data_IF_109100483955
#
_entry.id   IF_109100483955
#
_cell.length_a   1.000
_cell.length_b   1.000
_cell.length_c   1.000
_cell.angle_alpha   90.00
_cell.angle_beta   90.00
_cell.angle_gamma   90.00
#
_symmetry.space_group_name_H-M   'P 1'
#
loop_
_entity.id
_entity.type
_entity.pdbx_description
1 polymer ?
#
# COMPACT_ATOMS: atom_id res chain seq x y z
N UNK A 1 -11.77 -19.83 -9.96
CA UNK A 1 -11.23 -18.68 -9.30
C UNK A 1 -9.80 -18.96 -9.21
N UNK A 2 -8.66 -18.71 -10.38
CA UNK A 2 -7.48 -18.61 -10.70
C UNK A 2 -6.82 -17.80 -9.10
N UNK A 3 -6.45 -18.80 -7.75
CA UNK A 3 -5.74 -18.28 -6.99
C UNK A 3 -4.34 -17.83 -7.17
N UNK A 4 -3.85 -16.99 -6.54
CA UNK A 4 -2.63 -16.55 -6.75
C UNK A 4 -1.61 -17.19 -5.72
N UNK A 5 -1.03 -18.09 -5.84
CA UNK A 5 0.30 -18.78 -5.19
C UNK A 5 1.25 -18.18 -4.94
N UNK A 6 1.76 -17.94 -3.68
CA UNK A 6 3.09 -17.14 -3.12
C UNK A 6 4.06 -18.19 -2.29
N UNK A 7 4.83 -18.76 -3.14
CA UNK A 7 5.77 -19.27 -1.97
C UNK A 7 6.66 -18.22 -1.48
N UNK A 8 7.07 -18.21 -0.44
CA UNK A 8 7.77 -17.63 0.50
C UNK A 8 8.78 -18.60 1.10
N UNK A 9 10.32 -18.20 0.50
CA UNK A 9 11.29 -18.88 0.94
C UNK A 9 12.28 -18.25 1.48
N UNK A 10 12.85 -19.09 3.15
CA UNK A 10 13.75 -17.87 4.37
C UNK A 10 12.89 -18.12 5.35
N UNK A 11 11.36 -18.47 5.50
CA UNK A 11 10.67 -18.93 6.86
C UNK A 11 11.26 -19.45 7.88
N UNK A 12 11.96 -20.36 8.16
CA UNK A 12 12.43 -20.99 8.83
C UNK A 12 13.40 -20.13 10.32
N UNK A 13 14.26 -19.47 8.86
CA UNK A 13 15.48 -18.31 9.42
C UNK A 13 14.51 -16.99 10.07
N UNK A 14 13.61 -16.64 9.67
CA UNK A 14 12.71 -15.66 9.81
C UNK A 14 11.92 -16.24 11.30
N UNK A 15 11.42 -17.64 11.57
CA UNK A 15 11.29 -18.11 12.94
C UNK A 15 12.09 -18.13 13.67
N UNK A 16 13.13 -18.25 13.55
CA UNK A 16 14.19 -18.54 14.65
C UNK A 16 14.87 -16.99 14.83
N UNK A 17 14.70 -16.21 14.21
CA UNK A 17 14.78 -14.84 14.61
C UNK A 17 13.79 -13.90 15.68
N UNK A 18 12.78 -14.37 15.05
CA UNK A 18 11.97 -13.66 15.75
C UNK A 18 11.52 -14.62 17.22
N UNK A 19 11.71 -15.87 17.69
CA UNK A 19 12.02 -16.76 18.63
C UNK A 19 13.03 -16.16 19.62
N UNK A 20 14.30 -15.81 19.41
CA UNK A 20 15.89 -15.39 19.48
C UNK A 20 15.03 -13.78 20.07
N UNK A 21 14.09 -12.91 19.45
CA UNK A 21 14.29 -11.73 19.51
C UNK A 21 13.06 -11.23 20.57
N UNK A 22 11.61 -12.88 20.80
CA UNK A 22 10.56 -12.29 22.05
C UNK A 22 10.38 -11.31 22.08
N UNK A 23 9.81 -10.57 20.94
CA UNK A 23 9.14 -9.10 21.73
C UNK A 23 7.87 -8.56 20.69
N UNK A 24 7.08 -9.13 20.77
CA UNK A 24 5.54 -9.02 19.85
C UNK A 24 5.79 -7.42 19.36
N UNK A 25 5.88 -6.74 20.13
CA UNK A 25 5.76 -4.78 20.18
C UNK A 25 7.00 -4.82 18.95
N UNK A 26 7.88 -5.39 18.80
CA UNK A 26 9.20 -4.20 18.34
C UNK A 26 8.94 -5.52 16.79
N UNK A 27 8.47 -6.76 17.08
CA UNK A 27 8.42 -7.65 16.02
C UNK A 27 7.15 -7.02 15.08
N UNK A 28 6.07 -6.05 15.80
CA UNK A 28 5.19 -5.83 15.37
C UNK A 28 5.27 -3.96 14.75
N UNK A 29 6.51 -3.70 15.05
CA UNK A 29 6.96 -2.66 14.85
C UNK A 29 7.68 -2.58 13.30
N UNK A 30 8.15 -3.45 13.03
CA UNK A 30 9.49 -3.76 12.30
C UNK A 30 8.65 -4.47 10.76
N UNK A 31 7.30 -5.15 11.04
CA UNK A 31 6.61 -5.78 10.25
C UNK A 31 5.84 -4.26 9.42
N UNK A 32 5.37 -3.23 10.56
CA UNK A 32 5.05 -2.17 10.22
C UNK A 32 5.58 -1.03 8.72
N UNK A 33 6.84 -1.31 9.40
CA UNK A 33 8.31 -0.75 8.87
C UNK A 33 7.80 -1.53 6.82
N UNK A 34 8.55 -2.90 7.25
CA UNK A 34 8.50 -3.48 6.24
C UNK A 34 7.47 -3.29 5.06
N UNK A 35 5.83 -3.36 5.64
CA UNK A 35 4.98 -3.46 5.10
C UNK A 35 4.77 -1.83 4.23
N UNK A 36 4.92 -0.75 5.10
CA UNK A 36 5.43 0.36 4.74
C UNK A 36 6.18 0.62 3.13
N UNK A 37 7.04 0.13 3.50
CA UNK A 37 8.17 -0.02 2.23
C UNK A 37 7.97 -0.67 1.00
N UNK A 38 7.25 -1.99 1.35
CA UNK A 38 6.83 -2.57 -0.11
C UNK A 38 5.23 -2.30 -0.35
N UNK A 39 4.78 -1.60 0.16
CA UNK A 39 3.75 -0.92 -0.32
C UNK A 39 3.71 0.32 -0.79
N UNK A 40 5.28 1.16 -1.06
CA UNK A 40 5.87 2.23 -1.59
C UNK A 40 5.65 1.83 -3.20
N UNK A 41 6.00 0.41 -3.22
CA UNK A 41 6.18 -0.10 -5.07
C UNK A 41 4.65 -0.02 -5.70
N UNK A 42 3.77 -0.40 -4.60
CA UNK A 42 2.00 -0.04 -5.47
C UNK A 42 1.84 1.61 -5.57
N UNK A 43 2.05 2.35 -4.68
CA UNK A 43 2.13 3.76 -4.48
C UNK A 43 2.89 4.26 -6.25
N UNK A 44 4.33 3.92 -5.96
CA UNK A 44 4.67 4.55 -7.15
C UNK A 44 4.07 3.70 -8.43
N UNK A 45 3.95 2.36 -9.03
CA UNK A 45 2.98 2.27 -9.83
C UNK A 45 1.53 2.94 -9.92
N UNK A 46 0.90 2.81 -8.98
CA UNK A 46 -0.47 3.23 -8.80
C UNK A 46 0.02 5.02 -9.56
N UNK A 47 0.61 5.80 -8.14
CA UNK A 47 0.98 7.06 -9.14
C UNK A 47 1.72 7.44 -10.91
N UNK A 48 2.15 6.44 -11.25
CA UNK A 48 2.34 6.42 -12.87
C UNK A 48 1.12 5.87 -13.85
N UNK A 49 0.35 4.98 -13.17
CA UNK A 49 -0.38 4.84 -13.99
C UNK A 49 -1.62 6.38 -13.89
N UNK A 50 -1.82 6.58 -12.94
CA UNK A 50 -2.54 8.02 -12.66
C UNK A 50 -1.88 9.39 -13.45
N UNK A 51 -0.46 9.37 -13.41
CA UNK A 51 -0.37 10.02 -14.57
C UNK A 51 -0.62 10.04 -16.07
N UNK A 52 -0.25 8.78 -16.44
CA UNK A 52 -0.79 8.36 -17.60
C UNK A 52 -2.16 8.72 -18.38
N UNK A 53 -2.97 8.67 -17.60
CA UNK A 53 -4.49 9.22 -17.42
C UNK A 53 -4.81 10.53 -17.09
N UNK A 54 -4.15 11.13 -16.76
CA UNK A 54 -4.02 12.63 -15.95
C UNK A 54 -4.78 14.01 -17.40
N UNK A 55 -5.56 14.54 -17.37
CA UNK A 55 -5.84 15.79 -17.61
C UNK A 55 -5.14 16.75 -17.58
N UNK A 56 -4.41 16.96 -18.17
CA UNK A 56 -3.25 18.35 -18.56
C UNK A 56 -4.08 19.89 -17.94
N UNK A 57 -5.53 19.73 -18.68
CA UNK A 57 -6.23 20.91 -18.21
C UNK A 57 -6.82 21.37 -17.20
N UNK A 58 -7.06 19.88 -16.33
CA UNK A 58 -7.52 19.98 -15.12
C UNK A 58 -6.28 20.74 -14.03
N UNK A 59 -6.82 20.97 -12.54
CA UNK A 59 -5.59 21.62 -11.60
C UNK A 59 -5.94 20.82 -10.90
N UNK A 60 -7.08 19.46 -10.87
CA UNK A 60 -6.87 18.30 -9.81
C UNK A 60 -5.61 17.08 -10.51
N UNK A 61 -4.95 16.51 -9.41
CA UNK A 61 -3.69 15.59 -9.74
C UNK A 61 -4.31 14.32 -9.20
N UNK A 62 -5.03 13.49 -9.12
CA UNK A 62 -5.05 12.37 -8.48
C UNK A 62 -3.77 11.68 -8.22
N UNK A 63 -2.76 12.02 -9.09
CA UNK A 63 -1.15 11.13 -8.83
C UNK A 63 -0.54 11.70 -7.79
N UNK A 64 -0.44 12.46 -7.50
CA UNK A 64 -0.38 13.54 -5.81
C UNK A 64 -0.91 13.24 -4.64
N UNK A 65 -2.38 12.15 -4.64
CA UNK A 65 -2.95 12.06 -3.36
C UNK A 65 -2.89 10.47 -3.28
N UNK A 66 -2.04 10.19 -4.20
CA UNK A 66 -1.71 8.73 -3.52
C UNK A 66 -0.80 8.36 -3.01
N UNK A 67 -0.97 8.15 -1.59
CA UNK A 67 -0.05 7.78 -0.43
C UNK A 67 -0.14 5.75 0.19
N UNK A 68 0.30 5.56 0.48
CA UNK A 68 0.75 4.33 1.47
C UNK A 68 0.03 5.15 2.98
N UNK A 69 -0.98 4.02 3.43
CA UNK A 69 -1.22 4.53 5.02
C UNK A 69 -1.53 3.18 5.95
N UNK A 70 -1.34 3.49 7.05
CA UNK A 70 -1.72 2.08 8.09
C UNK A 70 -3.43 2.19 8.03
N UNK A 71 -3.86 0.60 7.51
CA UNK A 71 -4.90 0.25 7.90
C UNK A 71 -5.47 0.06 9.21
N UNK A 72 -6.63 0.15 9.97
CA UNK A 72 -7.52 -0.26 10.99
C UNK A 72 -7.76 -1.60 11.28
N UNK A 73 -7.12 -2.61 12.38
CA UNK A 73 -6.90 -4.32 12.12
C UNK A 73 -8.09 -4.36 13.28
N UNK A 74 -9.00 -5.18 13.01
CA UNK A 74 -9.60 -6.21 14.43
C UNK A 74 -8.70 -6.95 15.15
N UNK A 75 -7.61 -7.77 14.58
CA UNK A 75 -6.86 -8.54 15.71
C UNK A 75 -5.74 -7.75 15.84
N UNK A 76 -5.12 -7.94 16.72
CA UNK A 76 -3.94 -7.06 17.63
C UNK A 76 -2.57 -7.68 16.67
N UNK A 77 -2.97 -9.26 16.26
CA UNK A 77 -1.25 -9.82 15.74
C UNK A 77 -1.57 -9.63 14.08
N UNK A 78 -2.74 -8.73 13.59
CA UNK A 78 -2.26 -8.22 12.15
C UNK A 78 -1.99 -7.21 12.16
N UNK A 79 -1.31 -6.69 11.23
CA UNK A 79 -1.02 -5.33 10.66
C UNK A 79 -1.50 -5.32 9.01
N UNK A 80 -1.92 -4.09 8.84
CA UNK A 80 -2.33 -3.69 7.53
C UNK A 80 -1.69 -2.54 6.45
N UNK A 81 -1.45 -2.75 5.52
CA UNK A 81 -0.94 -1.49 4.96
C UNK A 81 -1.69 -0.78 3.58
N UNK A 82 -2.27 -0.42 3.10
CA UNK A 82 -2.86 0.05 2.11
C UNK A 82 -2.54 1.56 1.32
N UNK A 83 -2.71 0.99 0.15
CA UNK A 83 -2.25 2.06 -0.87
C UNK A 83 -3.71 3.25 -1.28
N UNK A 84 -3.78 4.34 -1.03
CA UNK A 84 -5.33 4.81 -1.39
C UNK A 84 -5.23 6.61 -1.95
N UNK A 85 -6.23 6.64 -1.95
CA UNK A 85 -6.38 8.30 -2.67
C UNK A 85 -6.43 8.83 -1.41
N UNK A 86 -5.70 10.44 -1.05
CA UNK A 86 -5.76 10.93 -0.23
C UNK A 86 -7.28 11.99 -0.15
N UNK A 87 -7.75 12.44 0.62
CA UNK A 87 -9.05 13.51 1.02
C UNK A 87 -10.27 12.40 0.38
N UNK A 88 -10.22 11.08 0.55
CA UNK A 88 -11.56 10.06 0.24
C UNK A 88 -12.07 10.10 -0.63
N UNK A 89 -13.37 9.49 -0.92
CA UNK A 89 -14.32 9.26 -1.95
C UNK A 89 -15.97 10.20 -1.74
N UNK A 90 -15.77 10.79 -0.38
CA UNK A 90 -16.80 10.57 -0.38
C UNK A 90 -17.10 12.24 -0.57
N UNK A 91 -18.29 12.79 -0.73
CA UNK A 91 -19.13 13.95 -1.49
C UNK A 91 -20.23 14.62 -0.14
N UNK A 92 -20.12 13.79 1.02
CA UNK A 92 -21.55 14.12 2.23
C UNK A 92 -20.39 15.60 2.75
N UNK A 93 -18.94 15.81 2.77
CA UNK A 93 -18.27 17.09 3.28
C UNK A 93 -18.80 17.51 2.42
N UNK A 94 -18.72 18.64 2.03
CA UNK A 94 -18.66 19.97 1.62
C UNK A 94 -17.47 21.12 1.65
N UNK A 95 -16.96 20.62 2.85
CA UNK A 95 -15.22 21.02 2.58
C UNK A 95 -14.14 20.10 2.79
N UNK A 96 -13.78 19.47 1.84
CA UNK A 96 -12.87 18.45 2.54
C UNK A 96 -11.94 19.19 2.70
N UNK A 97 -10.62 17.89 3.70
CA UNK A 97 -9.15 18.49 3.64
C UNK A 97 -8.59 18.70 2.66
N UNK A 98 -7.54 19.38 2.59
CA UNK A 98 -6.79 20.24 1.40
C UNK A 98 -5.62 19.07 0.91
N UNK A 99 -5.56 18.82 -0.17
CA UNK A 99 -4.50 17.44 -0.32
C UNK A 99 -3.82 18.25 -1.61
N UNK A 100 -2.71 17.33 -1.49
CA UNK A 100 -1.46 17.96 -2.46
C UNK A 100 -2.21 17.86 -3.89
N UNK A 101 -2.66 17.27 -4.29
CA UNK A 101 -3.57 16.96 -5.48
C UNK A 101 -5.18 17.93 -5.79
N UNK A 102 -5.31 18.56 -5.01
CA UNK A 102 -6.70 19.33 -5.11
C UNK A 102 -7.75 18.57 -4.69
N UNK A 103 -9.20 18.59 -4.86
CA UNK A 103 -10.35 17.56 -4.75
C UNK A 103 -10.21 16.94 -5.84
N UNK A 104 -9.71 15.84 -5.26
CA UNK A 104 -9.74 13.72 -5.92
C UNK A 104 -10.89 13.23 -5.92
N UNK A 105 -11.48 13.67 -5.08
CA UNK A 105 -13.00 12.22 -4.64
C UNK A 105 -13.28 11.76 -5.72
N UNK A 106 -13.46 12.54 -6.70
CA UNK A 106 -14.20 11.49 -7.99
C UNK A 106 -13.06 10.44 -8.56
N UNK A 107 -11.88 10.42 -7.87
CA UNK A 107 -11.16 9.17 -8.51
C UNK A 107 -11.60 7.99 -8.65
N UNK A 108 -12.61 7.19 -7.66
CA UNK A 108 -13.40 6.05 -7.85
C UNK A 108 -14.33 5.89 -9.03
N UNK A 109 -15.04 7.28 -9.45
CA UNK A 109 -15.49 6.82 -11.00
C UNK A 109 -14.51 6.80 -12.18
N UNK A 110 -13.25 6.61 -11.86
CA UNK A 110 -11.99 6.85 -12.80
C UNK A 110 -11.62 5.44 -13.06
N UNK A 111 -11.36 4.96 -11.55
CA UNK A 111 -10.91 3.48 -11.16
C UNK A 111 -12.41 2.36 -11.12
N UNK A 112 -13.50 2.45 -11.58
CA UNK A 112 -14.59 1.47 -11.55
C UNK A 112 -15.29 2.13 -12.42
N UNK A 113 -16.30 1.51 -13.75
CA UNK A 113 -16.87 1.52 -14.48
C UNK A 113 -18.49 2.80 -13.57
N UNK A 114 -18.91 3.48 -14.19
CA UNK A 114 -20.00 4.18 -14.17
C UNK A 114 -21.47 3.86 -15.85
N UNK A 115 -22.50 4.33 -15.06
CA UNK A 115 -22.74 4.35 -15.99
C UNK A 115 -22.77 5.32 -17.45
N UNK A 116 -21.97 6.14 -17.04
CA UNK A 116 -21.73 7.16 -18.11
C UNK A 116 -20.14 7.04 -18.80
N UNK A 117 -19.69 5.85 -18.22
CA UNK A 117 -17.99 5.92 -18.71
C UNK A 117 -17.49 3.98 -18.75
N UNK A 118 -16.71 3.72 -19.39
CA UNK A 118 -15.88 2.67 -19.47
C UNK A 118 -14.54 3.11 -17.54
N UNK A 119 -14.38 1.77 -17.03
CA UNK A 119 -13.41 2.08 -16.04
C UNK A 119 -12.18 2.72 -16.72
N UNK A 120 -11.17 3.61 -16.17
CA UNK A 120 -9.88 3.36 -16.35
C UNK A 120 -8.96 3.35 -15.36
N UNK A 121 -8.68 2.19 -15.19
CA UNK A 121 -7.79 1.08 -13.69
C UNK A 121 -6.62 1.92 -13.11
N UNK A 122 -6.44 2.36 -12.47
CA UNK A 122 -5.04 2.69 -11.99
C UNK A 122 -4.46 2.65 -10.60
N UNK A 123 -5.39 1.81 -9.38
CA UNK A 123 -5.05 1.57 -8.52
C UNK A 123 -4.89 -0.27 -8.72
N UNK A 124 -5.79 -0.66 -8.70
CA UNK A 124 -6.32 -2.24 -8.88
C UNK A 124 -4.65 -3.11 -9.86
N UNK A 125 -4.49 -2.32 -10.99
CA UNK A 125 -3.28 -2.84 -11.80
C UNK A 125 -1.65 -2.92 -10.52
N UNK A 126 -1.77 -1.65 -10.20
CA UNK A 126 -0.56 -1.31 -9.37
C UNK A 126 -0.66 -2.42 -8.65
N UNK A 127 -1.80 -3.03 -7.64
CA UNK A 127 -1.42 -4.00 -6.87
C UNK A 127 -1.21 -5.35 -7.52
N UNK A 128 -2.05 -5.77 -8.40
CA UNK A 128 -2.02 -6.90 -8.93
C UNK A 128 -1.09 -6.96 -9.88
N UNK A 129 -0.48 -6.16 -10.52
CA UNK A 129 0.88 -6.40 -11.26
C UNK A 129 2.04 -6.20 -10.40
N UNK A 130 2.32 -6.38 -9.57
CA UNK A 130 2.90 -6.17 -8.72
C UNK A 130 3.12 -6.84 -7.24
N UNK A 131 2.18 -7.77 -7.02
CA UNK A 131 2.41 -8.73 -5.56
C UNK A 131 3.12 -9.40 -5.22
N UNK A 132 4.31 -10.03 -6.52
CA UNK A 132 5.51 -10.79 -6.39
C UNK A 132 6.65 -9.79 -5.74
N UNK A 133 6.67 -8.57 -6.35
CA UNK A 133 7.65 -8.11 -5.80
C UNK A 133 7.39 -6.86 -4.79
N UNK A 134 6.52 -6.73 -4.59
CA UNK A 134 6.11 -6.46 -3.03
C UNK A 134 5.58 -7.69 -1.51
N UNK A 135 5.89 -8.78 -2.22
CA UNK A 135 6.21 -9.54 -0.85
C UNK A 135 7.39 -9.93 -0.56
N UNK A 136 8.29 -10.08 -1.84
CA UNK A 136 9.65 -9.90 -2.29
C UNK A 136 10.57 -8.93 -1.36
N UNK A 137 9.96 -7.63 -1.80
CA UNK A 137 10.43 -6.50 -0.84
C UNK A 137 10.02 -6.64 0.82
N UNK A 138 8.65 -6.61 1.04
CA UNK A 138 8.27 -7.02 2.48
C UNK A 138 9.75 -7.80 3.25
N UNK A 139 9.74 -9.10 2.45
CA UNK A 139 10.63 -10.31 3.21
C UNK A 139 12.35 -9.41 3.56
N UNK A 140 12.29 -9.06 2.19
CA UNK A 140 13.86 -8.73 2.20
C UNK A 140 14.06 -7.29 3.63
N UNK A 141 13.18 -6.60 3.72
CA UNK A 141 13.08 -5.40 4.69
C UNK A 141 13.15 -5.69 6.09
N UNK A 142 11.75 -7.15 6.13
CA UNK A 142 11.80 -7.44 7.43
C UNK A 142 12.90 -8.18 7.88
N UNK A 143 13.33 -8.80 6.72
CA UNK A 143 14.61 -9.74 7.43
C UNK A 143 15.90 -8.99 8.08
N UNK A 144 15.68 -7.91 7.22
CA UNK A 144 17.07 -6.80 7.36
C UNK A 144 16.84 -6.06 9.03
N UNK A 145 15.32 -5.60 9.16
CA UNK A 145 15.13 -4.96 10.53
C UNK A 145 15.20 -6.09 11.37
N UNK A 146 14.75 -7.57 11.40
CA UNK A 146 14.90 -8.18 12.36
C UNK A 146 16.65 -8.21 12.75
N UNK A 147 17.57 -8.60 11.40
CA UNK A 147 19.08 -8.60 12.20
C UNK A 147 19.50 -7.50 12.89
N UNK A 148 19.21 -6.12 12.30
CA UNK A 148 19.36 -4.96 13.35
C UNK A 148 18.85 -5.18 14.69
N UNK A 149 17.80 -5.31 14.80
CA UNK A 149 17.19 -5.70 16.22
C UNK A 149 17.86 -6.82 16.77
N UNK A 150 18.35 -7.86 16.58
CA UNK A 150 19.06 -9.04 17.41
C UNK A 150 20.39 -8.12 17.50
N UNK A 151 21.25 -7.60 16.66
CA UNK A 151 22.55 -6.94 16.78
C UNK A 151 22.51 -5.97 18.02
N UNK A 152 21.03 -5.88 18.51
CA UNK A 152 20.88 -4.28 19.43
C UNK A 152 20.36 -5.06 20.66
N UNK A 153 20.63 -6.21 20.71
CA UNK A 153 20.00 -7.05 22.20
C UNK A 153 21.42 -7.39 23.04
#
# INVERSE_FOLDING_TARGET
>A
MAGVEVEITGLDDVVSKLQRLANPRRTKSIARKAARQAMNIVRDAARNNAKAIDDPETSEKIFKNIKVSAGKTRNPNEIKMRVGVDGGASFSNPNPKPTSGGDTRYWRFVEFPTAHGTATPFMRPALYNNINQVTARFATVFNEELDKELANL
#
